data_IF_548170380654
#
_entry.id   IF_548170380654
#
_cell.length_a   1.000
_cell.length_b   1.000
_cell.length_c   1.000
_cell.angle_alpha   90.00
_cell.angle_beta   90.00
_cell.angle_gamma   90.00
#
_symmetry.space_group_name_H-M   'P 1'
#
loop_
_entity.id
_entity.type
_entity.pdbx_description
1 polymer ?
#
# COMPACT_ATOMS: atom_id res chain seq x y z
N UNK A 1 -32.44 30.50 -0.74
CA UNK A 1 -30.98 30.49 -0.64
C UNK A 1 -30.88 29.16 0.42
N UNK A 2 -31.81 28.95 1.48
CA UNK A 2 -31.00 27.44 1.74
C UNK A 2 -31.13 26.20 1.16
N UNK A 3 -32.14 26.47 0.07
CA UNK A 3 -32.40 24.93 -1.04
C UNK A 3 -30.89 24.74 -1.58
N UNK A 4 -30.18 26.06 -2.17
CA UNK A 4 -29.29 25.96 -2.62
C UNK A 4 -28.07 25.10 -2.03
N UNK A 5 -28.01 25.94 -0.93
CA UNK A 5 -26.76 25.26 0.15
C UNK A 5 -26.74 23.76 0.69
N UNK A 6 -28.00 23.39 0.59
CA UNK A 6 -28.25 22.02 0.44
C UNK A 6 -28.08 20.94 -0.64
N UNK A 7 -27.97 21.66 -1.92
CA UNK A 7 -28.00 20.51 -3.28
C UNK A 7 -26.34 20.93 -3.14
N UNK A 8 -25.55 21.93 -2.90
CA UNK A 8 -24.09 21.81 -2.85
C UNK A 8 -23.55 20.93 -2.18
N UNK A 9 -23.72 20.45 -0.80
CA UNK A 9 -23.31 19.88 0.43
C UNK A 9 -23.69 18.50 -0.51
N UNK A 10 -24.79 17.99 -0.96
CA UNK A 10 -24.75 16.42 -2.01
C UNK A 10 -23.26 16.47 -2.63
N UNK A 11 -22.82 17.47 -3.83
CA UNK A 11 -21.77 17.57 -4.64
C UNK A 11 -20.36 17.53 -3.89
N UNK A 12 -19.95 17.54 -2.51
CA UNK A 12 -18.98 17.46 -2.25
C UNK A 12 -18.90 15.75 -1.12
N UNK A 13 -18.29 15.25 -2.13
CA UNK A 13 -17.48 14.12 -2.03
C UNK A 13 -16.60 14.54 -0.94
N UNK A 14 -16.97 14.03 0.50
CA UNK A 14 -15.79 14.36 1.28
C UNK A 14 -14.60 12.55 0.76
N UNK A 15 -13.82 12.60 0.79
CA UNK A 15 -12.74 11.94 0.72
C UNK A 15 -13.12 10.84 1.46
N UNK A 16 -12.98 9.86 1.50
CA UNK A 16 -13.05 8.56 2.42
C UNK A 16 -11.47 8.75 3.03
N UNK A 17 -11.52 9.05 4.51
CA UNK A 17 -10.18 8.86 5.19
C UNK A 17 -9.30 7.62 4.66
N UNK A 18 -8.43 7.83 4.04
CA UNK A 18 -7.15 6.39 4.11
C UNK A 18 -7.66 5.45 5.06
N UNK A 19 -8.16 4.31 4.76
CA UNK A 19 -7.63 3.31 5.49
C UNK A 19 -5.94 2.88 5.82
N UNK A 20 -5.25 2.49 7.15
CA UNK A 20 -4.06 2.77 7.10
C UNK A 20 -3.91 1.06 6.67
N UNK A 21 -2.72 0.65 6.05
CA UNK A 21 -1.91 -0.49 5.21
C UNK A 21 -1.30 -1.17 6.39
N UNK A 22 -2.24 -2.30 6.77
CA UNK A 22 -1.77 -3.18 7.61
C UNK A 22 -0.38 -5.35 6.79
N UNK A 23 0.42 -4.61 7.51
CA UNK A 23 1.29 -5.57 6.38
C UNK A 23 1.74 -6.76 7.15
N UNK A 24 1.48 -7.48 7.39
CA UNK A 24 2.05 -9.04 8.38
C UNK A 24 2.94 -9.91 7.86
N UNK A 25 3.89 -9.88 8.16
CA UNK A 25 5.15 -11.11 7.70
C UNK A 25 4.71 -12.17 8.59
N UNK A 26 4.68 -13.32 7.63
CA UNK A 26 4.97 -14.55 7.59
C UNK A 26 5.93 -15.23 8.65
N UNK A 27 5.87 -15.06 9.86
CA UNK A 27 7.45 -15.86 10.60
C UNK A 27 7.33 -16.88 10.59
N UNK A 28 8.46 -17.93 10.30
CA UNK A 28 8.91 -19.30 10.65
C UNK A 28 9.47 -18.77 11.84
N UNK A 29 9.37 -20.03 12.47
CA UNK A 29 9.23 -20.24 14.05
C UNK A 29 8.64 -19.11 14.75
N UNK A 30 7.62 -20.42 14.94
CA UNK A 30 6.77 -20.23 16.40
C UNK A 30 7.43 -21.02 17.44
N UNK A 31 8.17 -20.76 18.59
CA UNK A 31 8.67 -21.08 19.51
C UNK A 31 8.65 -20.19 20.77
N UNK A 32 8.64 -19.65 21.39
CA UNK A 32 8.33 -18.83 22.81
C UNK A 32 7.66 -17.66 22.72
N UNK A 33 7.06 -16.88 23.53
CA UNK A 33 5.78 -15.90 23.33
C UNK A 33 6.79 -14.69 23.62
N UNK A 34 7.17 -14.58 22.67
CA UNK A 34 7.25 -12.47 22.39
C UNK A 34 7.31 -12.25 21.03
N UNK A 35 5.62 -12.04 20.59
CA UNK A 35 5.58 -12.65 18.84
C UNK A 35 4.83 -10.73 18.39
N UNK A 36 5.89 -9.27 19.00
CA UNK A 36 5.06 -8.36 18.40
C UNK A 36 6.68 -7.49 18.28
N UNK A 37 7.73 -8.24 18.14
CA UNK A 37 8.92 -6.76 18.07
C UNK A 37 9.75 -6.39 16.77
N UNK A 38 8.79 -7.63 15.67
CA UNK A 38 8.83 -6.99 14.24
C UNK A 38 8.51 -7.10 13.46
N UNK A 39 7.08 -5.91 14.21
CA UNK A 39 5.66 -5.11 13.15
C UNK A 39 6.43 -3.70 13.59
N UNK A 40 6.85 -3.48 12.32
CA UNK A 40 7.22 -2.25 11.44
C UNK A 40 6.40 -1.58 11.16
N UNK A 41 5.94 -0.48 11.40
CA UNK A 41 4.71 0.43 10.59
C UNK A 41 4.97 1.24 9.98
N UNK A 42 4.54 1.69 8.45
CA UNK A 42 5.07 2.55 7.57
C UNK A 42 3.67 3.76 7.72
N UNK A 43 4.28 4.83 7.46
CA UNK A 43 2.86 5.82 7.01
C UNK A 43 3.01 5.55 5.37
N UNK A 44 3.79 5.17 4.71
CA UNK A 44 3.39 4.96 3.22
C UNK A 44 4.08 3.77 2.92
N UNK A 45 3.56 2.66 1.50
CA UNK A 45 4.45 1.87 0.56
C UNK A 45 5.61 2.47 0.02
N UNK A 46 5.66 3.49 -0.40
CA UNK A 46 6.86 4.40 -0.38
C UNK A 46 8.42 3.77 0.89
N UNK A 47 7.97 3.97 1.81
CA UNK A 47 8.61 4.08 3.57
C UNK A 47 8.63 2.32 3.76
N UNK A 48 7.92 1.94 3.27
CA UNK A 48 8.60 0.17 3.44
C UNK A 48 9.28 0.05 2.42
N UNK A 49 9.36 0.10 0.58
CA UNK A 49 10.16 0.05 -0.06
C UNK A 49 11.68 0.71 0.26
N UNK A 50 11.88 1.52 0.69
CA UNK A 50 12.65 2.40 1.21
C UNK A 50 13.73 1.47 2.26
N UNK A 51 12.99 1.12 2.93
CA UNK A 51 13.02 0.12 3.95
C UNK A 51 14.04 -1.14 3.37
N UNK A 52 13.25 -1.65 2.85
CA UNK A 52 13.33 -3.23 1.56
C UNK A 52 14.64 -2.65 1.25
N UNK A 53 14.42 -1.79 0.23
CA UNK A 53 15.99 -1.41 -0.81
C UNK A 53 17.30 -1.30 -0.17
N UNK A 54 17.02 -1.04 1.01
CA UNK A 54 18.31 -1.40 2.41
C UNK A 54 18.89 -2.87 2.61
N UNK A 55 17.93 -3.91 2.16
CA UNK A 55 18.13 -4.97 2.51
C UNK A 55 19.03 -5.81 1.82
N UNK A 56 20.05 -6.23 1.89
CA UNK A 56 21.06 -6.94 1.27
C UNK A 56 20.41 -8.67 1.22
N UNK A 57 19.67 -9.08 1.01
CA UNK A 57 19.13 -10.54 1.50
C UNK A 57 17.46 -9.74 0.34
N UNK A 58 17.29 -9.33 -0.46
CA UNK A 58 16.37 -8.37 -1.05
C UNK A 58 17.09 -8.27 -2.82
N UNK A 59 17.06 -9.12 -4.14
CA UNK A 59 17.68 -8.59 -5.00
C UNK A 59 17.11 -7.24 -5.44
N UNK A 60 17.99 -6.63 -6.14
CA UNK A 60 17.64 -5.32 -6.89
C UNK A 60 17.13 -4.93 -8.05
N UNK A 61 17.12 -6.39 -8.65
CA UNK A 61 15.66 -6.38 -9.87
C UNK A 61 14.26 -6.81 -9.40
N UNK A 62 14.07 -6.94 -8.28
CA UNK A 62 12.73 -7.36 -7.60
C UNK A 62 12.90 -6.02 -6.97
N UNK A 63 13.49 -5.18 -6.17
CA UNK A 63 12.75 -3.93 -5.66
C UNK A 63 12.89 -3.16 -7.00
N UNK A 64 13.83 -3.36 -8.40
CA UNK A 64 12.61 -2.10 -9.29
C UNK A 64 11.18 -2.38 -10.12
N UNK A 65 11.52 -3.89 -10.19
CA UNK A 65 10.08 -4.50 -10.47
C UNK A 65 8.96 -4.11 -9.25
N UNK A 66 9.09 -3.88 -8.52
CA UNK A 66 8.07 -3.51 -7.39
C UNK A 66 7.87 -1.93 -7.54
N UNK A 67 8.84 -1.54 -7.65
CA UNK A 67 8.78 0.30 -8.22
C UNK A 67 7.81 0.53 -9.10
N UNK A 68 8.40 -0.28 -10.13
CA UNK A 68 7.32 -0.17 -11.34
C UNK A 68 6.37 -0.44 -10.84
N UNK A 69 5.85 -1.31 -10.58
CA UNK A 69 3.86 -2.05 -10.13
C UNK A 69 3.40 -0.81 -9.42
N UNK A 70 3.90 -0.35 -8.38
CA UNK A 70 3.53 0.63 -7.29
C UNK A 70 3.39 1.52 -8.81
N UNK A 71 3.95 2.25 -9.26
CA UNK A 71 4.27 3.98 -10.32
C UNK A 71 2.86 3.21 -10.98
N UNK A 72 2.63 2.04 -11.54
CA UNK A 72 1.75 1.56 -12.18
C UNK A 72 0.53 1.73 -11.59
N UNK A 73 0.07 0.84 -10.74
CA UNK A 73 -0.80 1.35 -10.09
C UNK A 73 -1.22 2.56 -8.99
N UNK A 74 -0.40 3.24 -9.19
CA UNK A 74 -1.07 4.50 -8.90
C UNK A 74 -1.54 5.81 -9.61
N UNK A 75 -0.95 5.03 -11.28
CA UNK A 75 -1.15 6.19 -12.31
C UNK A 75 -2.63 5.74 -12.94
N UNK A 76 -3.19 4.79 -12.48
CA UNK A 76 -4.01 3.90 -12.99
C UNK A 76 -5.46 3.94 -12.33
N UNK A 77 -6.79 4.09 -12.79
CA UNK A 77 -7.96 4.30 -12.14
C UNK A 77 -8.60 2.87 -12.21
N UNK A 78 -7.58 1.93 -12.92
CA UNK A 78 -8.14 0.79 -13.15
C UNK A 78 -7.39 -0.43 -13.85
N UNK A 79 -6.85 -1.31 -13.39
CA UNK A 79 -6.19 -2.50 -13.56
C UNK A 79 -6.46 -3.81 -13.86
N UNK A 80 -5.32 -4.60 -14.65
CA UNK A 80 -6.22 -6.41 -14.61
C UNK A 80 -5.02 -6.77 -14.18
N UNK A 81 -5.42 -7.99 -13.71
CA UNK A 81 -4.48 -8.72 -12.59
C UNK A 81 -4.45 -10.22 -13.41
N UNK A 82 -3.66 -10.99 -13.81
CA UNK A 82 -3.54 -12.41 -14.38
C UNK A 82 -1.90 -13.33 -14.12
N UNK A 83 -2.33 -14.41 -13.69
CA UNK A 83 -1.28 -14.80 -12.98
C UNK A 83 -0.02 -14.16 -12.08
N UNK A 84 -0.77 -13.30 -11.48
CA UNK A 84 0.07 -12.17 -10.22
C UNK A 84 0.71 -11.41 -11.14
N UNK A 85 0.70 -11.08 -12.68
CA UNK A 85 1.16 -9.71 -13.14
C UNK A 85 0.26 -9.05 -13.75
N UNK A 86 0.62 -7.35 -13.79
CA UNK A 86 -0.19 -6.83 -14.11
C UNK A 86 -0.31 -6.56 -15.88
N UNK A 87 -1.42 -6.80 -16.09
CA UNK A 87 -1.61 -7.06 -17.89
C UNK A 87 -2.03 -5.66 -18.05
N UNK A 88 -1.34 -4.73 -18.94
CA UNK A 88 -1.36 -3.54 -19.37
C UNK A 88 -2.68 -3.38 -20.49
#
# INVERSE_FOLDING_TARGET
MKTIKKLMRLFKKEQPKHAPLLIIKKEANISGGQGYDNIKEYLSVEDAIADIENDSNVPADKIEMLKTSLKNLKNRTSIKIKNGEIII
#
